data_IF_860251037643
#
_entry.id   IF_860251037643
#
_cell.length_a   1.000
_cell.length_b   1.000
_cell.length_c   1.000
_cell.angle_alpha   90.00
_cell.angle_beta   90.00
_cell.angle_gamma   90.00
#
_symmetry.space_group_name_H-M   'P 1'
#
loop_
_entity.id
_entity.type
_entity.pdbx_description
1 polymer ?
#
# COMPACT_ATOMS: atom_id res chain seq x y z
N UNK A 1 4.56 -12.43 -35.13
CA UNK A 1 4.17 -11.67 -33.73
C UNK A 1 2.71 -10.69 -33.90
N UNK A 2 2.10 -10.96 -32.92
CA UNK A 2 0.69 -9.72 -33.19
C UNK A 2 1.46 -8.45 -32.40
N UNK A 3 0.91 -7.32 -33.33
CA UNK A 3 1.23 -6.36 -33.46
C UNK A 3 1.25 -5.55 -31.54
N UNK A 4 2.27 -5.32 -31.05
CA UNK A 4 1.94 -5.02 -29.72
C UNK A 4 0.57 -3.82 -29.76
N UNK A 5 -0.24 -3.06 -29.03
CA UNK A 5 -1.39 -2.82 -28.79
C UNK A 5 -0.47 -0.96 -28.68
N UNK A 6 0.31 -0.93 -27.79
CA UNK A 6 0.63 0.28 -27.85
C UNK A 6 2.27 0.03 -27.62
N UNK A 7 2.80 1.47 -28.02
CA UNK A 7 4.56 0.90 -28.61
C UNK A 7 5.25 2.87 -27.48
N UNK A 8 6.52 2.05 -27.26
CA UNK A 8 7.29 2.79 -26.07
C UNK A 8 7.54 4.18 -27.07
N UNK A 9 7.35 5.28 -26.34
CA UNK A 9 7.90 6.29 -27.12
C UNK A 9 9.51 6.61 -27.20
N UNK A 10 10.26 7.37 -28.19
CA UNK A 10 11.85 6.78 -28.43
C UNK A 10 12.43 7.80 -26.76
N UNK A 11 11.49 8.43 -26.56
CA UNK A 11 12.52 9.12 -25.47
C UNK A 11 12.24 8.40 -23.98
N UNK A 12 11.45 7.69 -23.98
CA UNK A 12 11.45 6.81 -23.02
C UNK A 12 11.96 5.17 -23.34
N UNK A 13 12.77 5.08 -24.02
CA UNK A 13 12.94 3.43 -24.88
C UNK A 13 14.58 3.28 -24.05
N UNK A 14 14.90 3.81 -23.08
CA UNK A 14 16.24 3.84 -22.33
C UNK A 14 15.47 3.26 -21.16
N UNK A 15 14.56 3.87 -20.57
CA UNK A 15 13.65 3.31 -19.22
C UNK A 15 12.63 2.62 -19.40
N UNK A 16 12.01 1.67 -20.17
CA UNK A 16 11.88 0.68 -20.60
C UNK A 16 11.90 -0.13 -21.72
N UNK A 17 11.53 -1.51 -21.62
CA UNK A 17 11.36 -2.34 -22.80
C UNK A 17 9.87 -3.26 -22.53
N UNK A 18 9.91 -3.45 -23.39
CA UNK A 18 8.17 -4.31 -24.04
C UNK A 18 8.58 -5.67 -23.41
N UNK A 19 7.98 -6.46 -22.67
CA UNK A 19 7.86 -7.75 -22.17
C UNK A 19 6.70 -8.60 -22.31
N UNK A 20 6.74 -9.83 -22.23
CA UNK A 20 5.36 -10.74 -22.16
C UNK A 20 5.06 -10.97 -20.53
N UNK A 21 3.82 -10.88 -20.36
CA UNK A 21 3.37 -11.36 -18.79
C UNK A 21 3.87 -12.18 -18.54
N UNK A 22 4.26 -12.73 -17.53
CA UNK A 22 4.55 -13.78 -16.60
C UNK A 22 3.58 -14.63 -16.26
N UNK A 23 2.27 -13.97 -16.93
CA UNK A 23 1.09 -15.15 -16.59
C UNK A 23 0.40 -14.86 -17.35
N UNK A 24 -0.46 -15.94 -18.37
CA UNK A 24 -1.16 -15.96 -19.86
C UNK A 24 -2.63 -15.85 -19.11
N UNK A 25 -3.22 -16.13 -18.11
CA UNK A 25 -4.55 -16.48 -17.82
C UNK A 25 -5.39 -15.07 -18.36
N UNK A 26 -6.53 -14.69 -18.04
CA UNK A 26 -7.17 -14.42 -17.72
C UNK A 26 -7.77 -13.34 -16.73
N UNK A 27 -8.39 -12.22 -16.26
CA UNK A 27 -8.48 -11.36 -15.36
C UNK A 27 -9.29 -12.56 -14.78
N UNK A 28 -10.68 -12.78 -14.99
CA UNK A 28 -11.99 -13.71 -14.45
C UNK A 28 -10.88 -15.06 -14.48
N UNK A 29 -9.63 -15.46 -14.66
CA UNK A 29 -9.61 -16.91 -14.63
C UNK A 29 -8.59 -16.91 -13.66
N UNK A 30 -7.91 -15.88 -13.19
CA UNK A 30 -6.94 -15.12 -12.08
C UNK A 30 -7.77 -15.02 -10.78
N UNK A 31 -8.50 -14.28 -10.69
CA UNK A 31 -9.52 -13.86 -10.18
C UNK A 31 -10.50 -15.23 -9.23
N UNK A 32 -10.77 -16.15 -9.92
CA UNK A 32 -11.17 -17.36 -10.42
C UNK A 32 -10.24 -18.41 -9.19
N UNK A 33 -9.31 -18.71 -9.66
CA UNK A 33 -8.11 -19.26 -8.72
C UNK A 33 -7.59 -18.52 -7.64
N UNK A 34 -7.48 -17.20 -7.52
CA UNK A 34 -7.43 -17.21 -5.92
C UNK A 34 -8.57 -16.38 -5.17
N UNK A 35 -9.73 -17.14 -5.67
CA UNK A 35 -11.19 -17.43 -4.48
C UNK A 35 -10.98 -18.71 -4.25
N UNK A 36 -9.92 -19.43 -3.56
CA UNK A 36 -9.57 -20.77 -3.53
C UNK A 36 -8.66 -21.00 -2.33
N UNK A 37 -8.84 -21.47 -0.92
CA UNK A 37 -7.82 -21.64 0.13
C UNK A 37 -6.47 -22.50 -0.45
N UNK A 38 -5.43 -21.94 -0.57
CA UNK A 38 -3.86 -22.35 -0.41
C UNK A 38 -3.34 -22.03 1.09
N UNK A 39 -2.72 -22.99 1.19
CA UNK A 39 -1.76 -23.38 2.19
C UNK A 39 -0.69 -22.45 2.22
N UNK A 40 0.23 -21.87 3.14
CA UNK A 40 1.16 -21.08 3.36
C UNK A 40 2.56 -21.83 3.21
N UNK A 41 3.29 -21.98 2.17
CA UNK A 41 4.43 -22.72 2.03
C UNK A 41 5.76 -22.04 1.84
N UNK A 42 5.64 -20.44 1.62
CA UNK A 42 6.70 -19.51 1.45
C UNK A 42 6.84 -18.75 2.38
N UNK A 43 7.62 -17.44 2.14
CA UNK A 43 7.57 -16.57 2.65
C UNK A 43 6.94 -15.07 1.75
N UNK A 44 6.98 -15.78 0.06
CA UNK A 44 6.62 -14.88 -0.59
C UNK A 44 5.63 -14.82 -1.18
N UNK A 45 5.01 -14.42 -0.27
CA UNK A 45 3.10 -13.86 -0.12
C UNK A 45 2.90 -12.89 -0.32
N UNK A 46 1.70 -12.38 -1.44
CA UNK A 46 1.18 -11.49 -1.00
C UNK A 46 -0.30 -10.93 -0.63
N UNK A 47 -0.33 -10.60 0.32
CA UNK A 47 -1.33 -10.47 1.36
C UNK A 47 -2.15 -9.00 0.98
N UNK A 48 -3.60 -9.23 0.81
CA UNK A 48 -4.42 -8.01 0.51
C UNK A 48 -5.45 -8.37 1.76
N UNK A 49 -6.31 -7.37 1.75
CA UNK A 49 -7.81 -7.65 2.37
C UNK A 49 -8.98 -6.58 1.32
N UNK A 50 -10.01 -7.50 1.68
CA UNK A 50 -11.51 -7.15 1.02
C UNK A 50 -12.65 -7.78 1.84
N UNK A 51 -13.28 -6.95 2.77
CA UNK A 51 -14.52 -7.28 3.57
C UNK A 51 -15.00 -7.92 3.39
N UNK A 52 -15.78 -8.35 2.30
CA UNK A 52 -16.92 -8.54 2.06
C UNK A 52 -16.42 -9.61 0.29
N UNK A 53 -15.03 -10.22 0.31
CA UNK A 53 -14.67 -10.97 -0.37
C UNK A 53 -13.79 -10.97 -1.33
N UNK A 54 -12.90 -11.33 -2.25
CA UNK A 54 -12.14 -11.08 -4.01
C UNK A 54 -13.57 -10.70 -4.72
N UNK A 55 -14.18 -11.85 -4.73
CA UNK A 55 -15.40 -11.41 -5.95
C UNK A 55 -16.10 -10.11 -5.65
N UNK A 56 -16.41 -9.41 -4.64
CA UNK A 56 -17.20 -8.31 -3.90
C UNK A 56 -15.82 -6.81 -4.55
N UNK A 57 -15.34 -7.06 -4.93
CA UNK A 57 -14.11 -5.79 -5.18
C UNK A 57 -14.62 -5.23 -6.13
N UNK A 58 -14.10 -4.19 -6.66
CA UNK A 58 -14.64 -3.03 -7.51
C UNK A 58 -13.76 -3.55 -8.68
N UNK A 59 -14.21 -3.61 -9.94
CA UNK A 59 -13.68 -4.12 -11.07
C UNK A 59 -12.08 -3.59 -11.04
N UNK A 60 -11.80 -2.49 -10.78
CA UNK A 60 -10.56 -2.16 -10.96
C UNK A 60 -9.80 -2.52 -10.36
N UNK A 61 -10.03 -2.95 -8.76
CA UNK A 61 -9.30 -3.49 -7.89
C UNK A 61 -9.17 -4.86 -8.41
N UNK A 62 -10.09 -6.09 -9.04
CA UNK A 62 -9.77 -7.09 -9.34
C UNK A 62 -8.80 -6.85 -10.26
N UNK A 63 -8.88 -5.60 -11.24
CA UNK A 63 -7.84 -5.57 -12.14
C UNK A 63 -6.47 -5.18 -11.43
N UNK A 64 -6.32 -4.19 -10.55
CA UNK A 64 -5.08 -4.43 -9.86
C UNK A 64 -4.29 -5.76 -9.38
N UNK A 65 -5.17 -6.78 -8.46
CA UNK A 65 -4.78 -7.78 -8.26
C UNK A 65 -4.43 -8.79 -9.19
N UNK A 66 -5.03 -8.36 -10.54
CA UNK A 66 -5.06 -9.46 -11.71
C UNK A 66 -3.38 -9.47 -11.98
N UNK A 67 -3.77 -8.11 -12.58
CA UNK A 67 -1.97 -7.35 -12.64
C UNK A 67 -0.69 -8.43 -11.41
N UNK A 68 -0.85 -7.91 -10.16
CA UNK A 68 -0.09 -8.15 -9.46
C UNK A 68 0.67 -10.04 -9.74
N UNK A 69 -0.42 -10.90 -10.01
CA UNK A 69 -0.20 -12.02 -10.76
C UNK A 69 0.65 -12.22 -12.03
N UNK A 70 0.76 -11.14 -12.86
CA UNK A 70 1.30 -11.23 -14.20
C UNK A 70 2.95 -10.14 -14.08
N UNK A 71 3.26 -9.52 -13.00
CA UNK A 71 4.10 -9.10 -12.56
C UNK A 71 5.20 -9.62 -11.53
N UNK A 72 4.52 -10.27 -10.79
CA UNK A 72 5.23 -10.92 -10.01
C UNK A 72 5.46 -12.91 -10.18
N UNK A 73 4.27 -12.83 -10.70
CA UNK A 73 4.73 -14.15 -11.66
C UNK A 73 3.86 -15.79 -10.36
N UNK A 74 4.73 -16.81 -10.87
CA UNK A 74 4.17 -17.97 -9.82
C UNK A 74 4.96 -18.25 -8.71
N UNK A 75 6.10 -17.18 -8.70
CA UNK A 75 6.83 -17.23 -7.31
C UNK A 75 6.61 -16.72 -6.45
N UNK A 76 5.38 -15.62 -6.48
CA UNK A 76 4.28 -15.33 -5.43
C UNK A 76 3.24 -15.58 -5.44
N UNK A 77 2.69 -15.93 -4.33
CA UNK A 77 1.06 -16.37 -4.00
C UNK A 77 0.63 -15.31 -3.52
N UNK A 78 -0.71 -14.85 -4.15
CA UNK A 78 -1.97 -13.81 -3.79
C UNK A 78 -2.63 -14.68 -3.02
N UNK A 79 -3.12 -13.52 -1.63
CA UNK A 79 -4.03 -13.95 -1.05
C UNK A 79 -4.87 -13.00 -0.63
N UNK A 80 -5.71 -12.68 -1.15
CA UNK A 80 -7.31 -11.48 -0.85
C UNK A 80 -8.25 -11.81 0.58
N UNK A 81 -7.86 -11.89 1.99
CA UNK A 81 -8.56 -12.17 2.66
C UNK A 81 -9.44 -11.50 3.01
N UNK A 82 -10.81 -12.04 3.53
CA UNK A 82 -11.84 -11.40 3.89
C UNK A 82 -12.44 -11.93 5.21
N UNK A 83 -13.55 -11.05 5.53
CA UNK A 83 -14.48 -11.20 7.11
C UNK A 83 -15.68 -11.94 6.88
N UNK A 84 -15.77 -13.23 5.80
CA UNK A 84 -16.64 -13.49 5.08
C UNK A 84 -16.60 -15.53 6.13
N UNK A 85 -17.36 -16.02 7.10
CA UNK A 85 -16.65 -17.25 7.65
C UNK A 85 -16.88 -18.24 6.87
N UNK A 86 -17.01 -18.05 6.11
CA UNK A 86 -18.05 -19.53 5.16
C UNK A 86 -16.72 -19.56 4.02
N UNK A 87 -15.98 -18.42 3.81
CA UNK A 87 -14.82 -18.00 2.77
C UNK A 87 -14.03 -18.65 2.62
N UNK A 88 -13.53 -19.45 1.42
CA UNK A 88 -12.30 -19.98 1.50
C UNK A 88 -11.33 -18.95 1.80
N UNK A 89 -10.99 -17.67 1.74
CA UNK A 89 -10.05 -16.82 1.98
C UNK A 89 -10.56 -16.18 3.83
N UNK A 90 -11.64 -16.67 4.42
CA UNK A 90 -11.81 -15.89 6.25
C UNK A 90 -10.37 -16.17 6.44
N UNK A 91 -10.10 -14.50 6.22
CA UNK A 91 -8.97 -14.35 7.58
C UNK A 91 -8.47 -15.46 8.86
N UNK A 92 -9.31 -15.53 9.84
CA UNK A 92 -9.13 -16.67 10.63
C UNK A 92 -8.52 -18.00 10.46
N UNK A 93 -8.87 -18.33 8.82
CA UNK A 93 -8.23 -19.61 8.60
C UNK A 93 -6.45 -19.72 8.61
N UNK A 94 -5.86 -18.00 8.37
CA UNK A 94 -4.26 -17.95 7.97
C UNK A 94 -4.08 -17.27 9.61
N UNK A 95 -5.03 -16.90 10.20
CA UNK A 95 -4.61 -15.85 11.82
C UNK A 95 -4.86 -16.50 12.67
N UNK A 96 -4.83 -17.28 13.51
CA UNK A 96 -4.93 -17.26 15.32
C UNK A 96 -5.86 -15.71 15.68
N UNK A 97 -7.08 -16.13 15.70
CA UNK A 97 -7.64 -15.15 16.59
C UNK A 97 -7.27 -14.65 17.95
N UNK A 98 -6.92 -14.83 18.38
CA UNK A 98 -6.32 -14.46 19.75
C UNK A 98 -4.85 -12.97 19.41
N UNK A 99 -4.26 -12.91 17.74
CA UNK A 99 -3.98 -12.29 17.44
C UNK A 99 -4.70 -10.96 16.99
N UNK A 100 -5.68 -11.07 16.94
CA UNK A 100 -6.52 -10.04 16.39
C UNK A 100 -7.06 -9.79 17.75
N UNK A 101 -7.80 -8.30 17.48
CA UNK A 101 -9.02 -7.83 18.60
C UNK A 101 -10.14 -8.78 18.67
N UNK A 102 -10.55 -8.29 19.45
CA UNK A 102 -12.31 -9.53 19.62
C UNK A 102 -13.29 -8.53 18.64
N UNK A 103 -13.18 -7.08 18.65
CA UNK A 103 -14.46 -6.84 18.04
C UNK A 103 -13.91 -7.18 16.21
N UNK A 104 -12.85 -7.52 15.46
CA UNK A 104 -12.48 -7.92 14.54
C UNK A 104 -12.74 -9.62 14.28
N UNK A 105 -13.17 -10.27 15.35
CA UNK A 105 -13.37 -11.83 15.37
C UNK A 105 -14.82 -11.95 15.36
N UNK A 106 -15.46 -11.13 16.63
CA UNK A 106 -16.58 -11.09 16.55
C UNK A 106 -17.23 -10.23 15.05
N UNK A 107 -16.78 -9.62 14.45
CA UNK A 107 -17.42 -9.12 13.87
C UNK A 107 -18.10 -7.26 13.86
N UNK A 108 -17.90 -7.11 15.28
CA UNK A 108 -18.68 -6.43 16.11
C UNK A 108 -18.19 -4.45 15.97
N UNK A 109 -16.82 -4.43 14.94
CA UNK A 109 -16.74 -2.99 14.67
C UNK A 109 -18.02 -2.32 13.90
N UNK A 110 -17.94 -0.88 14.30
CA UNK A 110 -18.85 0.06 13.73
C UNK A 110 -17.62 1.35 12.95
N UNK A 111 -18.77 1.99 12.67
CA UNK A 111 -17.99 3.46 11.86
C UNK A 111 -17.99 3.05 10.42
N UNK A 112 -17.60 4.10 9.45
CA UNK A 112 -17.04 4.24 8.00
C UNK A 112 -15.81 3.61 7.75
N UNK A 113 -14.69 3.47 8.85
CA UNK A 113 -13.43 2.57 8.27
C UNK A 113 -13.47 1.52 9.31
N UNK A 114 -14.48 0.96 9.33
CA UNK A 114 -14.25 -1.05 9.65
C UNK A 114 -13.22 -1.88 8.33
N UNK A 115 -13.39 -1.44 7.37
CA UNK A 115 -12.99 -2.01 6.00
C UNK A 115 -11.33 -1.55 6.36
N UNK A 116 -11.08 -0.33 6.20
CA UNK A 116 -9.39 -0.07 6.86
C UNK A 116 -8.82 -0.61 7.94
N UNK A 117 -9.31 -0.25 8.63
CA UNK A 117 -9.06 -1.16 10.45
C UNK A 117 -8.73 -2.33 10.03
N UNK A 118 -9.87 -3.27 9.88
CA UNK A 118 -9.79 -4.02 9.94
C UNK A 118 -8.22 -4.86 8.61
N UNK A 119 -8.01 -4.54 7.59
CA UNK A 119 -6.85 -4.94 7.00
C UNK A 119 -5.44 -4.36 8.12
N UNK A 120 -5.52 -3.20 8.54
CA UNK A 120 -4.74 -2.55 9.79
C UNK A 120 -4.56 -3.97 10.20
N UNK A 121 -5.33 -4.80 11.25
CA UNK A 121 -4.88 -5.64 11.90
C UNK A 121 -4.58 -6.92 11.13
N UNK A 122 -5.06 -7.48 10.20
CA UNK A 122 -4.40 -8.23 9.41
C UNK A 122 -2.78 -7.95 9.05
N UNK A 123 -2.43 -6.88 8.71
CA UNK A 123 -1.13 -6.50 8.35
C UNK A 123 -0.18 -7.06 9.09
N UNK A 124 -0.08 -6.62 10.21
CA UNK A 124 1.16 -7.17 11.46
C UNK A 124 0.66 -8.35 11.76
N UNK A 125 -0.21 -9.02 11.62
CA UNK A 125 -0.08 -10.61 12.01
C UNK A 125 0.28 -11.45 10.92
N UNK A 126 -0.13 -11.47 9.45
CA UNK A 126 -0.13 -11.93 8.52
C UNK A 126 1.60 -11.62 8.14
N UNK A 127 2.34 -10.72 8.27
CA UNK A 127 3.61 -10.40 7.96
C UNK A 127 4.52 -11.33 9.10
N UNK A 128 4.33 -10.67 10.27
CA UNK A 128 4.60 -11.33 11.24
C UNK A 128 4.84 -13.01 11.41
N UNK A 129 3.84 -13.69 11.11
CA UNK A 129 3.36 -15.14 11.38
C UNK A 129 4.20 -15.93 9.78
N UNK A 130 3.97 -15.30 8.67
CA UNK A 130 4.34 -15.78 7.07
C UNK A 130 5.22 -14.89 6.05
N UNK A 131 5.76 -13.33 6.50
CA UNK A 131 6.50 -12.92 6.10
C UNK A 131 5.61 -12.27 4.47
N UNK A 132 6.33 -11.63 3.63
CA UNK A 132 6.09 -11.37 2.17
C UNK A 132 5.31 -9.82 2.54
N UNK A 133 4.52 -9.71 1.20
CA UNK A 133 4.12 -8.57 1.35
C UNK A 133 2.83 -8.36 1.74
N UNK A 134 2.16 -7.03 2.01
CA UNK A 134 1.10 -6.92 2.84
C UNK A 134 0.18 -5.51 2.25
N UNK A 135 -0.11 -5.24 0.74
CA UNK A 135 -0.60 -4.14 0.28
C UNK A 135 -1.90 -4.20 -0.46
N UNK A 136 -2.11 -2.97 -0.20
CA UNK A 136 -4.03 -2.56 -0.47
C UNK A 136 -4.22 -3.03 -1.80
N UNK A 137 -5.46 -3.51 -2.09
CA UNK A 137 -5.88 -3.63 -3.53
C UNK A 137 -6.04 -2.91 -4.56
N UNK A 138 -5.84 -1.62 -3.50
CA UNK A 138 -6.31 -0.06 -4.59
C UNK A 138 -4.75 0.38 -4.76
N UNK A 139 -3.72 -0.58 -5.18
CA UNK A 139 -2.07 0.11 -5.88
C UNK A 139 -2.53 -0.97 -6.75
N UNK A 140 -2.31 -0.59 -8.34
CA UNK A 140 -1.56 -0.19 -9.26
C UNK A 140 -0.22 -0.82 -9.24
N UNK A 141 0.41 -2.06 -9.30
CA UNK A 141 1.45 -2.08 -9.37
C UNK A 141 2.72 -1.80 -11.00
N UNK A 142 3.57 -1.61 -10.57
CA UNK A 142 4.10 -1.11 -12.09
C UNK A 142 5.41 -1.52 -12.42
N UNK A 143 5.96 -2.31 -10.98
CA UNK A 143 7.48 -2.65 -10.76
C UNK A 143 6.94 -3.86 -9.68
N UNK A 144 7.98 -5.12 -10.53
CA UNK A 144 7.43 -6.37 -9.16
C UNK A 144 8.20 -6.69 -8.27
N UNK A 145 8.20 -6.90 -7.07
CA UNK A 145 8.53 -6.95 -5.80
C UNK A 145 9.60 -7.42 -5.14
N UNK A 146 9.71 -8.14 -5.81
CA UNK A 146 11.15 -8.62 -6.29
C UNK A 146 12.67 -7.45 -6.30
N UNK A 147 11.93 -6.43 -7.03
CA UNK A 147 12.95 -5.37 -7.30
C UNK A 147 12.18 -3.80 -6.15
N UNK A 148 11.03 -4.07 -6.02
CA UNK A 148 10.63 -3.05 -5.29
C UNK A 148 11.83 -3.64 -3.70
N UNK A 149 11.64 -4.51 -3.48
CA UNK A 149 11.86 -4.88 -2.06
C UNK A 149 13.04 -6.47 -1.60
N UNK A 150 12.14 -7.35 -1.99
CA UNK A 150 11.98 -8.28 -1.67
C UNK A 150 13.16 -9.03 -1.97
N UNK A 151 13.97 -9.18 -3.14
CA UNK A 151 15.86 -9.38 -3.13
C UNK A 151 16.81 -8.98 -2.25
N UNK A 152 16.45 -7.46 -2.04
CA UNK A 152 17.19 -7.21 -0.34
C UNK A 152 16.72 -7.55 0.57
N UNK A 153 15.09 -7.68 0.99
CA UNK A 153 15.01 -8.24 1.61
C UNK A 153 15.50 -9.73 2.19
N UNK A 154 14.85 -10.94 1.09
CA UNK A 154 15.67 -12.09 1.19
C UNK A 154 17.14 -12.52 0.98
N UNK A 155 17.87 -11.52 0.88
CA UNK A 155 19.38 -11.77 0.69
C UNK A 155 19.82 -11.88 2.31
N UNK A 156 20.55 -12.44 2.89
CA UNK A 156 20.85 -12.97 4.08
C UNK A 156 22.58 -12.09 4.40
N UNK A 157 22.68 -11.55 3.80
CA UNK A 157 23.59 -10.82 3.68
C UNK A 157 23.56 -8.91 4.08
N UNK A 158 22.37 -8.97 3.69
CA UNK A 158 21.76 -7.62 3.77
C UNK A 158 20.73 -7.56 5.28
N UNK A 159 21.54 -6.67 5.75
CA UNK A 159 20.84 -6.23 7.38
C UNK A 159 19.22 -5.87 7.22
N UNK A 160 18.71 -5.37 6.31
CA UNK A 160 17.59 -5.32 6.20
C UNK A 160 16.38 -6.43 5.97
N UNK A 161 15.29 -6.02 6.92
CA UNK A 161 14.35 -7.32 7.23
C UNK A 161 12.66 -6.70 6.42
N UNK A 162 12.73 -5.50 6.85
CA UNK A 162 11.13 -5.17 6.26
C UNK A 162 11.48 -3.31 5.48
N UNK A 163 10.65 -3.60 4.71
CA UNK A 163 10.21 -2.27 3.70
C UNK A 163 9.23 -1.83 3.91
N UNK A 164 9.21 0.01 3.56
CA UNK A 164 8.05 0.69 3.94
C UNK A 164 8.12 1.50 3.03
N UNK A 165 7.14 2.58 2.75
CA UNK A 165 6.85 3.26 2.17
C UNK A 165 7.40 4.76 2.78
N UNK A 166 8.26 5.77 2.51
CA UNK A 166 8.40 6.87 3.92
C UNK A 166 7.59 7.94 3.00
N UNK A 167 7.09 8.98 3.90
CA UNK A 167 6.13 10.03 3.34
C UNK A 167 7.01 11.11 3.78
N UNK A 168 7.49 11.03 5.12
CA UNK A 168 8.69 12.50 5.64
C UNK A 168 8.92 11.87 6.76
N UNK A 169 10.49 12.25 7.18
CA UNK A 169 10.81 12.23 8.86
C UNK A 169 10.41 11.03 9.18
N UNK A 170 10.69 9.46 8.96
CA UNK A 170 10.10 8.54 9.16
C UNK A 170 8.78 8.43 9.41
N UNK A 171 7.40 9.08 9.15
CA UNK A 171 6.38 8.96 8.60
C UNK A 171 5.79 7.93 8.11
N UNK A 172 5.80 7.05 7.74
CA UNK A 172 5.57 5.87 6.86
C UNK A 172 4.00 5.91 6.11
N UNK A 173 3.71 5.28 5.23
CA UNK A 173 2.42 4.99 4.40
C UNK A 173 2.22 3.38 4.89
N UNK A 174 1.30 3.51 5.56
CA UNK A 174 0.80 1.31 5.51
C UNK A 174 0.34 0.87 4.81
N UNK A 175 -0.19 1.78 3.61
CA UNK A 175 -0.74 0.89 2.24
C UNK A 175 0.03 -0.16 1.27
N UNK A 176 1.50 -0.25 1.92
CA UNK A 176 2.47 -1.28 1.34
C UNK A 176 3.31 -1.20 2.72
N UNK A 177 3.42 -2.57 3.71
CA UNK A 177 4.56 -2.87 4.41
C UNK A 177 5.03 -4.67 3.62
N UNK A 178 6.42 -4.64 3.33
CA UNK A 178 6.92 -5.64 3.34
C UNK A 178 7.94 -6.04 4.73
N UNK A 179 7.90 -7.52 4.78
CA UNK A 179 8.77 -8.30 5.87
C UNK A 179 9.06 -9.32 5.88
N UNK A 180 10.37 -9.77 6.58
CA UNK A 180 10.53 -11.04 6.54
C UNK A 180 9.74 -11.49 7.87
N UNK A 181 9.12 -12.88 7.91
CA UNK A 181 8.87 -13.79 8.96
C UNK A 181 9.22 -13.37 10.13
N UNK A 182 8.71 -13.29 11.25
CA UNK A 182 9.43 -13.52 12.72
C UNK A 182 9.93 -12.39 12.91
N UNK A 183 9.80 -11.07 12.16
CA UNK A 183 10.35 -10.00 12.60
C UNK A 183 9.87 -9.05 13.58
N UNK A 184 11.30 -8.53 15.02
CA UNK A 184 10.67 -8.43 16.08
C UNK A 184 10.44 -6.73 16.15
N UNK A 185 10.46 -5.83 14.92
CA UNK A 185 9.72 -4.55 14.88
C UNK A 185 8.43 -4.75 14.52
N UNK A 186 8.04 -5.29 13.28
CA UNK A 186 6.71 -6.25 12.97
C UNK A 186 5.78 -6.27 14.05
N UNK A 187 6.44 -7.76 15.12
CA UNK A 187 5.83 -7.58 16.50
C UNK A 187 4.89 -7.37 16.93
N UNK A 188 6.26 -6.26 17.78
CA UNK A 188 6.06 -4.98 18.48
C UNK A 188 4.87 -4.30 17.73
N UNK A 189 4.35 -3.94 16.71
CA UNK A 189 4.08 -2.91 15.99
C UNK A 189 2.30 -3.52 15.86
N UNK A 190 2.62 -4.43 15.56
CA UNK A 190 1.25 -5.36 15.41
C UNK A 190 0.46 -4.91 17.23
N UNK A 191 1.52 -5.62 18.33
CA UNK A 191 1.12 -5.91 19.56
C UNK A 191 0.48 -4.18 19.92
N UNK A 192 1.64 -3.36 19.75
CA UNK A 192 0.97 -1.87 20.17
C UNK A 192 -0.46 -1.50 20.02
N UNK A 193 -0.62 -2.22 18.48
CA UNK A 193 -1.74 -1.63 17.60
C UNK A 193 -2.76 -2.25 17.97
N UNK A 194 -3.29 -3.66 18.26
CA UNK A 194 -3.85 -4.77 19.46
C UNK A 194 -4.34 -4.14 20.70
N UNK A 195 -3.16 -3.82 21.14
CA UNK A 195 -3.27 -3.29 22.62
C UNK A 195 -3.84 -1.76 23.02
N UNK A 196 -3.73 -1.14 21.83
CA UNK A 196 -4.41 0.08 21.94
C UNK A 196 -6.02 -0.20 21.25
N UNK A 197 -6.20 -1.24 20.93
CA UNK A 197 -7.78 -1.10 20.35
C UNK A 197 -8.39 -1.67 21.80
N UNK A 198 -7.57 -2.96 22.36
CA UNK A 198 -8.34 -3.60 23.56
C UNK A 198 -9.68 -4.21 23.22
N UNK A 199 -10.89 -3.36 24.21
CA UNK A 199 -12.01 -4.06 23.54
C UNK A 199 -12.88 -3.04 22.81
N UNK A 200 -12.59 -2.66 21.96
CA UNK A 200 -13.34 -0.95 21.30
C UNK A 200 -13.90 -2.06 20.03
N UNK A 201 -14.89 -1.41 19.85
CA UNK A 201 -15.87 -1.60 18.69
C UNK A 201 -15.53 -0.31 17.78
N UNK A 202 -14.50 0.92 17.56
CA UNK A 202 -14.17 1.78 16.83
C UNK A 202 -12.82 2.39 17.53
N UNK A 203 -13.04 3.40 16.49
CA UNK A 203 -11.14 3.89 16.81
C UNK A 203 -11.43 5.31 17.64
N UNK A 204 -12.13 5.30 18.19
CA UNK A 204 -12.37 6.60 19.00
C UNK A 204 -12.10 6.86 20.32
N UNK A 205 -11.09 7.77 20.22
CA UNK A 205 -10.08 7.75 21.75
C UNK A 205 -8.50 7.40 21.83
N UNK A 206 -8.49 6.35 20.52
CA UNK A 206 -7.05 5.75 20.26
C UNK A 206 -6.25 6.87 19.81
N UNK A 207 -5.67 8.19 19.56
CA UNK A 207 -4.90 8.79 19.09
C UNK A 207 -5.03 9.74 20.92
N UNK A 208 -5.90 9.56 21.69
CA UNK A 208 -5.73 10.01 23.23
C UNK A 208 -5.20 9.28 24.08
N UNK A 209 -4.25 8.21 23.25
CA UNK A 209 -3.61 7.20 24.56
C UNK A 209 -2.66 7.71 25.07
N UNK A 210 -1.95 7.88 26.33
CA UNK A 210 -1.02 8.10 26.51
C UNK A 210 0.22 7.66 25.63
N UNK A 211 0.31 6.27 25.09
CA UNK A 211 1.36 5.80 25.00
C UNK A 211 1.53 6.62 23.13
N UNK A 212 0.72 7.05 22.43
CA UNK A 212 0.45 8.29 21.38
C UNK A 212 0.92 9.50 21.87
N UNK A 213 1.45 10.03 22.87
CA UNK A 213 1.27 11.41 23.63
C UNK A 213 2.40 12.39 22.80
N UNK A 214 2.85 11.88 21.39
CA UNK A 214 4.03 12.74 20.75
C UNK A 214 2.88 13.09 20.13
N UNK A 215 2.18 11.87 19.26
CA UNK A 215 1.24 12.80 18.19
C UNK A 215 0.35 14.12 18.14
N UNK A 216 0.11 14.26 19.65
CA UNK A 216 -0.10 16.14 19.90
C UNK A 216 1.11 16.78 19.38
N UNK A 217 2.48 16.44 19.53
CA UNK A 217 3.07 17.36 19.03
C UNK A 217 3.52 17.41 17.58
N UNK A 218 2.39 16.37 16.85
CA UNK A 218 3.22 16.50 15.25
C UNK A 218 3.06 17.74 15.19
N UNK A 219 3.89 18.51 13.96
CA UNK A 219 3.50 19.67 12.54
C UNK A 219 2.48 19.02 11.59
N UNK A 220 1.49 19.71 11.78
CA UNK A 220 0.54 18.97 10.59
C UNK A 220 0.42 19.86 9.63
N UNK A 221 1.46 20.38 9.51
CA UNK A 221 2.14 21.21 7.97
C UNK A 221 3.15 20.32 7.37
N UNK A 222 3.86 19.66 8.26
CA UNK A 222 5.10 19.18 7.83
C UNK A 222 4.35 17.78 6.64
N UNK A 223 3.41 17.58 6.27
CA UNK A 223 2.73 16.99 5.52
C UNK A 223 3.44 17.79 3.60
N UNK A 224 2.50 19.25 3.54
CA UNK A 224 2.05 19.83 3.17
C UNK A 224 3.41 20.27 2.61
N UNK A 225 4.52 20.76 3.45
CA UNK A 225 5.72 21.02 3.57
C UNK A 225 6.75 20.14 2.45
N UNK A 226 6.47 18.53 2.85
CA UNK A 226 6.98 17.89 1.72
C UNK A 226 6.33 17.30 0.53
N UNK A 227 5.34 18.12 0.22
CA UNK A 227 4.64 17.67 -1.64
C UNK A 227 3.40 16.94 -0.83
N UNK A 228 2.72 17.25 -0.03
CA UNK A 228 1.77 16.12 0.21
C UNK A 228 0.43 17.01 0.48
N UNK A 229 -0.31 17.30 -0.56
CA UNK A 229 -1.48 18.46 -0.54
C UNK A 229 -2.69 17.04 -0.48
N UNK A 230 -2.95 16.43 0.71
CA UNK A 230 -4.05 16.23 1.39
C UNK A 230 -5.16 16.72 1.90
N UNK A 231 -6.43 16.60 1.18
CA UNK A 231 -7.33 17.82 1.79
C UNK A 231 -8.21 16.95 2.78
N UNK A 232 -9.18 16.82 3.78
CA UNK A 232 -9.41 16.89 5.24
C UNK A 232 -10.91 17.50 5.11
N UNK A 233 -11.95 16.67 5.40
CA UNK A 233 -13.71 17.28 5.65
C UNK A 233 -13.86 17.12 6.62
N UNK A 234 -12.36 16.04 7.91
CA UNK A 234 -12.98 15.44 9.15
C UNK A 234 -11.72 16.47 10.27
N UNK A 235 -11.76 16.22 11.43
CA UNK A 235 -11.04 17.10 12.50
C UNK A 235 -9.71 16.16 12.22
N UNK A 236 -8.47 16.93 12.88
CA UNK A 236 -7.21 16.35 12.92
C UNK A 236 -7.12 15.16 13.59
N UNK A 237 -8.26 15.49 14.97
CA UNK A 237 -8.27 14.29 15.89
C UNK A 237 -8.62 12.98 14.99
N UNK A 238 -9.85 12.81 14.78
CA UNK A 238 -10.48 11.93 13.25
C UNK A 238 -8.90 10.93 12.38
N UNK A 239 -8.12 12.12 12.12
CA UNK A 239 -7.46 11.73 11.03
C UNK A 239 -6.16 11.14 11.93
N UNK A 240 -5.87 11.50 13.44
CA UNK A 240 -4.89 10.53 13.45
C UNK A 240 -5.22 9.34 14.21
N UNK A 241 -6.78 9.49 14.50
CA UNK A 241 -7.53 8.03 15.05
C UNK A 241 -7.40 7.22 13.94
N UNK A 242 -7.83 7.46 12.37
CA UNK A 242 -7.82 6.62 11.21
C UNK A 242 -6.16 6.40 10.72
N UNK A 243 -5.09 6.83 11.26
CA UNK A 243 -3.84 6.45 10.82
C UNK A 243 -2.83 5.91 12.12
N UNK A 244 -3.54 5.45 13.25
CA UNK A 244 -3.43 4.94 14.09
C UNK A 244 -2.21 3.70 14.09
N UNK A 245 -2.79 3.34 13.03
CA UNK A 245 -1.48 1.96 12.82
C UNK A 245 -0.03 2.61 12.54
N UNK A 246 0.39 4.07 11.74
CA UNK A 246 1.21 4.70 11.51
C UNK A 246 1.82 4.95 12.95
N UNK A 247 0.87 5.68 13.33
CA UNK A 247 1.02 6.71 15.09
C UNK A 247 2.22 5.40 15.48
N UNK A 248 1.15 3.89 15.41
CA UNK A 248 2.60 2.78 16.59
C UNK A 248 3.61 3.02 15.76
N UNK A 249 3.64 2.79 14.77
CA UNK A 249 5.07 2.70 13.74
C UNK A 249 5.96 4.00 14.32
N UNK A 250 5.92 5.05 14.76
CA UNK A 250 6.49 6.32 14.92
C UNK A 250 6.52 6.26 16.42
N UNK A 251 5.58 5.44 16.99
CA UNK A 251 6.37 5.28 18.47
C UNK A 251 7.30 4.01 18.40
N UNK A 252 7.44 3.32 17.65
CA UNK A 252 8.50 2.42 18.13
C UNK A 252 9.69 2.84 17.43
N UNK A 253 9.61 3.96 16.37
CA UNK A 253 10.94 4.61 15.94
C UNK A 253 11.65 5.74 17.11
N UNK A 254 10.64 5.69 17.94
CA UNK A 254 11.30 6.48 19.09
C UNK A 254 11.71 5.70 20.60
N UNK A 255 11.52 4.31 20.29
CA UNK A 255 12.05 3.55 21.34
C UNK A 255 13.55 3.02 20.87
N UNK A 256 14.34 3.57 21.89
CA UNK A 256 15.74 3.10 22.61
C UNK A 256 15.98 1.77 23.10
N UNK A 257 14.84 1.56 23.59
CA UNK A 257 14.55 0.23 24.63
C UNK A 257 13.20 -0.10 24.82
N UNK A 258 12.64 -1.05 24.24
CA UNK A 258 11.31 -1.48 23.75
C UNK A 258 10.89 -2.17 25.08
N UNK A 259 11.64 -2.38 26.50
CA UNK A 259 11.53 -3.17 27.77
C UNK A 259 12.16 -4.36 27.69
N UNK A 260 12.94 -4.83 26.60
CA UNK A 260 13.37 -6.32 26.57
C UNK A 260 15.21 -5.92 25.88
N UNK A 261 15.18 -5.00 26.68
CA UNK A 261 16.47 -4.72 25.77
C UNK A 261 16.78 -4.40 24.42
N UNK A 262 15.82 -4.22 23.32
CA UNK A 262 15.56 -4.29 21.63
C UNK A 262 15.44 -2.99 21.33
N UNK A 263 16.26 -1.99 20.73
CA UNK A 263 16.22 -1.12 20.27
C UNK A 263 15.30 -0.46 19.06
N UNK A 264 14.14 0.02 19.14
CA UNK A 264 13.34 -0.04 17.74
C UNK A 264 13.90 1.44 16.90
N UNK A 265 14.19 2.25 17.72
CA UNK A 265 14.83 3.40 17.51
C UNK A 265 16.08 3.29 16.19
N UNK A 266 17.04 2.32 16.63
CA UNK A 266 18.14 1.95 16.32
C UNK A 266 17.89 0.99 15.03
N UNK A 267 16.93 0.44 15.09
CA UNK A 267 16.46 -1.10 14.21
C UNK A 267 16.07 -0.30 13.10
N UNK A 268 14.57 0.91 12.93
CA UNK A 268 13.77 1.47 11.94
C UNK A 268 15.28 2.25 11.34
N UNK A 269 16.44 2.92 12.15
CA UNK A 269 17.31 3.29 10.94
C UNK A 269 18.37 2.52 10.04
N UNK A 270 18.77 1.13 10.75
CA UNK A 270 19.72 0.25 10.53
C UNK A 270 18.94 -0.91 9.45
N UNK A 271 18.05 -1.15 9.58
CA UNK A 271 17.21 -2.50 9.41
C UNK A 271 16.19 -2.49 8.50
N UNK A 272 15.64 -1.23 8.44
CA UNK A 272 14.22 -1.19 7.55
C UNK A 272 14.80 -0.18 6.31
N UNK A 273 14.18 -0.63 5.19
CA UNK A 273 14.32 -0.39 3.76
C UNK A 273 13.11 0.89 4.05
N UNK A 274 13.83 2.29 3.74
CA UNK A 274 12.81 3.39 3.34
C UNK A 274 12.82 3.39 2.04
N UNK A 275 11.91 3.69 1.48
CA UNK A 275 11.86 4.35 -0.04
C UNK A 275 10.78 5.24 0.11
N UNK A 276 10.85 6.25 -1.15
CA UNK A 276 9.67 7.45 -1.37
C UNK A 276 8.55 7.74 -1.67
N UNK A 277 7.75 7.71 -0.71
CA UNK A 277 6.04 7.25 -1.38
C UNK A 277 5.71 8.23 -1.97
N UNK A 278 6.26 9.55 -2.67
CA UNK A 278 5.60 10.65 -3.27
C UNK A 278 6.20 9.87 -5.02
N UNK A 279 7.71 9.74 -5.27
CA UNK A 279 8.08 9.73 -5.84
C UNK A 279 7.71 7.93 -6.46
N UNK A 280 7.72 6.56 -5.48
CA UNK A 280 7.49 5.40 -5.66
C UNK A 280 5.70 4.83 -5.73
N UNK A 281 4.60 5.84 -5.09
CA UNK A 281 3.71 5.41 -4.72
C UNK A 281 2.74 6.34 -5.25
N UNK A 282 2.47 7.46 -5.42
CA UNK A 282 1.84 9.15 -5.92
C UNK A 282 2.55 9.55 -6.76
N UNK A 283 2.77 9.20 -7.80
CA UNK A 283 3.65 10.01 -9.03
C UNK A 283 2.80 10.58 -9.69
N UNK A 284 1.54 9.85 -9.62
CA UNK A 284 0.64 10.63 -10.69
C UNK A 284 0.49 12.08 -10.05
N UNK A 285 0.13 11.69 -8.34
CA UNK A 285 -0.80 12.75 -7.62
C UNK A 285 1.01 14.11 -7.77
N UNK A 286 1.95 14.23 -8.12
CA UNK A 286 2.69 15.06 -8.00
C UNK A 286 2.56 15.61 -9.79
N UNK A 287 2.07 15.29 -10.37
CA UNK A 287 1.54 16.00 -11.70
C UNK A 287 0.11 16.59 -12.29
N UNK A 288 -0.82 15.59 -11.14
CA UNK A 288 -2.15 16.10 -11.38
C UNK A 288 -2.73 17.00 -10.22
N UNK A 289 -1.92 16.69 -9.29
CA UNK A 289 -2.24 16.76 -7.95
C UNK A 289 -3.14 16.05 -7.19
N UNK A 290 -3.58 16.08 -5.97
CA UNK A 290 -4.09 15.70 -5.32
C UNK A 290 -6.02 15.25 -4.88
N UNK A 291 -6.08 15.82 -5.99
CA UNK A 291 -8.19 15.95 -6.20
C UNK A 291 -8.21 14.32 -6.88
N UNK A 292 -8.86 13.61 -6.43
CA UNK A 292 -8.92 12.62 -7.09
C UNK A 292 -9.72 12.56 -8.92
N UNK A 293 -10.71 13.75 -8.99
CA UNK A 293 -11.05 14.29 -10.19
C UNK A 293 -10.09 14.92 -11.63
N UNK A 294 -8.54 15.38 -10.74
CA UNK A 294 -7.57 15.63 -11.71
C UNK A 294 -7.25 14.53 -11.89
N UNK A 295 -7.23 13.22 -11.43
CA UNK A 295 -6.39 12.05 -11.20
C UNK A 295 -7.52 10.85 -12.88
N UNK A 296 -8.82 11.71 -12.51
CA UNK A 296 -9.62 10.88 -13.54
C UNK A 296 -9.95 11.22 -14.66
N UNK A 297 -9.95 12.61 -15.04
CA UNK A 297 -9.52 13.08 -16.09
C UNK A 297 -8.55 13.25 -17.02
N UNK A 298 -7.19 13.18 -16.23
CA UNK A 298 -6.02 12.71 -16.67
C UNK A 298 -6.01 11.67 -17.27
N UNK A 299 -6.54 10.81 -16.80
CA UNK A 299 -6.55 8.93 -17.10
C UNK A 299 -7.69 8.99 -18.06
N UNK A 300 -8.53 9.88 -18.14
CA UNK A 300 -10.00 9.99 -19.00
C UNK A 300 -9.58 10.13 -20.52
N UNK A 301 -8.39 10.76 -20.52
CA UNK A 301 -7.94 11.33 -21.65
C UNK A 301 -7.75 10.76 -22.69
N UNK A 302 -8.31 11.35 -24.28
CA UNK A 302 -8.51 10.34 -25.07
C UNK A 302 -6.80 10.23 -25.76
N UNK A 303 -6.58 9.09 -26.66
CA UNK A 303 -5.00 9.02 -26.80
C UNK A 303 -5.32 9.63 -28.57
N UNK A 304 -5.97 9.95 -29.02
CA UNK A 304 -6.14 10.65 -30.12
C UNK A 304 -6.85 12.17 -30.29
N UNK A 305 -7.01 12.81 -28.92
CA UNK A 305 -7.22 14.04 -28.71
C UNK A 305 -5.96 15.11 -29.02
N UNK A 306 -6.06 16.31 -29.73
CA UNK A 306 -5.16 17.28 -29.83
C UNK A 306 -3.61 17.21 -28.76
N UNK A 307 -2.49 16.66 -29.46
CA UNK A 307 -1.14 16.47 -28.70
C UNK A 307 -0.99 17.97 -27.99
N UNK A 308 -1.51 18.70 -28.68
CA UNK A 308 -0.90 20.39 -28.30
C UNK A 308 -1.56 20.74 -27.04
N UNK A 309 -2.69 20.36 -26.46
CA UNK A 309 -3.67 20.81 -25.70
C UNK A 309 -2.71 20.36 -24.03
N UNK A 310 -3.65 21.14 -23.12
CA UNK A 310 -2.77 21.19 -22.04
C UNK A 310 -3.20 19.79 -21.35
N UNK A 311 -4.87 19.38 -21.39
CA UNK A 311 -5.26 17.84 -21.11
C UNK A 311 -4.31 16.91 -21.41
N UNK A 312 -3.88 16.90 -22.58
CA UNK A 312 -2.82 15.71 -23.34
C UNK A 312 -1.79 15.61 -22.90
N UNK A 313 -1.30 16.77 -22.62
CA UNK A 313 0.37 16.97 -22.16
C UNK A 313 0.67 16.44 -20.60
N UNK A 314 -0.89 17.07 -19.72
CA UNK A 314 -0.68 16.46 -18.47
C UNK A 314 -1.03 15.16 -18.30
N UNK A 315 -2.29 14.65 -19.06
CA UNK A 315 -2.37 12.89 -19.19
C UNK A 315 -0.67 12.55 -19.48
N UNK A 316 -0.59 12.78 -20.65
CA UNK A 316 0.91 12.06 -21.23
C UNK A 316 2.13 12.24 -20.53
N UNK A 317 2.53 13.15 -19.29
CA UNK A 317 3.10 13.72 -18.24
C UNK A 317 3.34 12.04 -17.56
N UNK A 318 1.69 12.76 -16.63
CA UNK A 318 1.24 11.46 -15.59
C UNK A 318 1.62 10.19 -15.67
N UNK A 319 0.81 9.43 -16.90
CA UNK A 319 1.11 8.18 -17.16
C UNK A 319 2.10 7.56 -17.48
N UNK A 320 3.26 8.67 -18.31
CA UNK A 320 4.67 8.21 -18.66
C UNK A 320 5.57 8.61 -17.11
N UNK A 321 5.20 9.27 -16.61
CA UNK A 321 5.77 9.44 -15.63
C UNK A 321 5.79 8.17 -14.07
N UNK A 322 4.45 8.10 -14.08
CA UNK A 322 4.33 6.30 -13.39
C UNK A 322 5.07 5.35 -13.94
N UNK A 323 4.73 4.97 -14.90
CA UNK A 323 5.18 3.79 -16.22
C UNK A 323 6.89 3.90 -16.09
N UNK A 324 7.24 4.81 -15.92
CA UNK A 324 9.41 4.53 -16.03
C UNK A 324 10.26 4.93 -14.64
N UNK A 325 9.15 5.61 -13.83
CA UNK A 325 10.03 6.23 -12.68
C UNK A 325 8.96 5.99 -11.16
N UNK A 326 8.26 4.54 -11.02
CA UNK A 326 7.40 4.06 -10.13
C UNK A 326 7.65 3.21 -9.62
N UNK A 327 7.32 2.55 -8.37
CA UNK A 327 7.45 1.44 -8.13
C UNK A 327 5.66 0.67 -8.25
N UNK A 328 4.91 1.41 -8.11
CA UNK A 328 3.21 1.53 -8.07
C UNK A 328 2.60 2.59 -8.14
N UNK A 329 1.40 2.85 -8.18
CA UNK A 329 0.21 3.92 -8.15
C UNK A 329 -0.27 3.50 -7.15
N UNK A 330 -0.71 4.44 -5.97
CA UNK A 330 -1.32 4.07 -4.69
C UNK A 330 -2.60 4.78 -4.61
N UNK A 331 -4.41 4.02 -5.60
CA UNK A 331 -5.37 4.51 -5.43
C UNK A 331 -6.30 5.20 -4.68
N UNK A 332 -6.51 5.98 -4.18
CA UNK A 332 -7.05 6.11 -2.87
C UNK A 332 -8.67 6.33 -3.18
N UNK A 333 -9.39 5.44 -2.18
CA UNK A 333 -10.95 6.07 -1.91
C UNK A 333 -11.13 7.12 -1.26
N UNK A 334 -10.05 7.30 0.10
CA UNK A 334 -10.53 8.09 1.45
C UNK A 334 -12.19 8.40 1.22
N UNK A 335 -12.57 7.96 1.75
CA UNK A 335 -14.10 7.74 2.24
C UNK A 335 -14.28 8.93 3.44
N UNK A 336 -15.25 9.29 3.18
CA UNK A 336 -15.65 10.25 4.27
C UNK A 336 -14.85 11.01 5.19
N UNK A 337 -13.42 11.23 4.69
CA UNK A 337 -12.18 11.85 5.26
C UNK A 337 -11.55 12.92 4.20
N UNK A 338 -11.62 12.53 2.75
CA UNK A 338 -11.89 14.58 2.18
C UNK A 338 -13.13 14.84 1.31
N UNK A 339 -13.06 16.40 1.54
CA UNK A 339 -14.15 16.74 0.19
C UNK A 339 -14.67 16.22 -0.62
N UNK A 340 -13.77 16.10 -1.51
CA UNK A 340 -13.71 15.57 -2.81
C UNK A 340 -13.22 13.94 -2.89
N UNK A 341 -14.15 13.28 -3.58
CA UNK A 341 -13.99 11.93 -4.09
C UNK A 341 -12.70 11.77 -4.64
N UNK A 342 -12.05 10.79 -3.87
CA UNK A 342 -10.86 9.98 -4.81
C UNK A 342 -11.32 9.37 -5.88
N UNK A 343 -9.72 8.82 -6.31
CA UNK A 343 -9.89 8.73 -8.15
C UNK A 343 -10.66 7.03 -7.56
N UNK A 344 -10.46 6.31 -6.44
CA UNK A 344 -10.50 4.91 -6.34
C UNK A 344 -12.44 5.09 -6.07
N UNK A 345 -13.50 5.95 -5.54
CA UNK A 345 -14.46 6.71 -5.21
C UNK A 345 -15.08 7.12 -7.09
N UNK A 346 -14.15 7.56 -7.50
CA UNK A 346 -15.08 7.71 -9.02
C UNK A 346 -14.81 6.74 -10.45
N UNK A 347 -13.87 5.72 -9.87
CA UNK A 347 -13.86 3.86 -10.47
C UNK A 347 -14.92 3.14 -10.09
N UNK A 348 -15.33 3.17 -8.91
CA UNK A 348 -16.24 2.64 -8.29
C UNK A 348 -17.64 3.15 -9.02
N UNK A 349 -17.61 4.28 -9.24
CA UNK A 349 -19.14 4.94 -9.87
C UNK A 349 -19.10 4.27 -11.50
N UNK A 350 -18.07 4.36 -11.69
CA UNK A 350 -17.55 4.45 -13.01
C UNK A 350 -17.00 3.07 -13.80
N UNK A 351 -17.50 2.23 -13.52
CA UNK A 351 -16.65 0.44 -13.89
C UNK A 351 -16.32 0.50 -15.07
N UNK A 352 -15.02 0.38 -14.94
CA UNK A 352 -14.11 0.04 -16.66
C UNK A 352 -13.57 1.59 -17.44
N UNK A 353 -13.81 2.35 -16.55
CA UNK A 353 -12.83 4.02 -17.08
C UNK A 353 -11.53 3.80 -16.44
N UNK A 354 -11.34 2.96 -15.64
CA UNK A 354 -9.75 2.90 -15.94
C UNK A 354 -9.07 2.29 -16.91
N UNK A 355 -10.11 1.46 -17.56
CA UNK A 355 -9.31 0.76 -18.84
C UNK A 355 -9.62 1.13 -19.93
N UNK A 356 -10.40 2.27 -20.09
CA UNK A 356 -11.25 2.45 -21.40
C UNK A 356 -10.98 2.66 -22.28
N UNK A 357 -11.07 1.82 -23.51
CA UNK A 357 -10.43 1.78 -25.46
C UNK A 357 -10.02 2.94 -25.85
N UNK A 358 -8.74 3.42 -25.99
CA UNK A 358 -8.38 4.54 -26.40
C UNK A 358 -8.26 5.91 -25.18
N UNK A 359 -7.98 5.12 -24.16
CA UNK A 359 -7.68 6.31 -23.08
C UNK A 359 -6.11 6.27 -22.48
N UNK A 360 -5.84 7.05 -21.82
CA UNK A 360 -4.44 7.09 -21.17
C UNK A 360 -4.34 5.90 -19.58
N UNK A 361 -5.88 6.05 -19.41
CA UNK A 361 -6.08 5.14 -18.46
C UNK A 361 -5.93 3.50 -19.31
N UNK A 362 -6.46 3.11 -20.18
CA UNK A 362 -5.97 1.83 -21.22
C UNK A 362 -4.26 2.12 -21.31
N UNK A 363 -3.77 2.84 -21.67
CA UNK A 363 -2.80 3.01 -21.70
C UNK A 363 -1.33 2.59 -20.12
N UNK A 364 -1.72 3.24 -19.32
CA UNK A 364 -1.68 2.66 -18.02
C UNK A 364 -1.55 1.24 -17.54
N UNK A 365 -3.06 0.76 -17.67
CA UNK A 365 -3.37 -0.69 -17.66
C UNK A 365 -2.38 -1.19 -18.38
N UNK A 366 -2.15 -1.24 -19.98
CA UNK A 366 -1.68 -1.86 -20.32
C UNK A 366 0.07 -1.65 -20.10
N UNK A 367 0.77 -0.61 -20.24
CA UNK A 367 2.19 -0.21 -19.54
C UNK A 367 2.85 -1.09 -18.61
N UNK A 368 1.76 -0.82 -17.46
CA UNK A 368 2.06 -1.77 -16.09
C UNK A 368 2.61 -3.12 -16.23
N UNK A 369 1.81 -3.86 -17.18
CA UNK A 369 2.09 -5.14 -17.71
C UNK A 369 3.14 -5.55 -18.63
N UNK A 370 3.32 -4.79 -19.76
CA UNK A 370 4.13 -5.07 -20.97
C UNK A 370 5.45 -4.45 -20.64
N UNK A 371 5.49 -3.57 -20.30
CA UNK A 371 6.28 -2.22 -20.05
C UNK A 371 7.25 -2.42 -19.11
N UNK A 372 8.12 -2.77 -19.10
CA UNK A 372 9.77 -3.20 -17.42
C UNK A 372 10.63 -2.56 -17.62
N UNK A 373 10.40 -1.56 -16.34
CA UNK A 373 11.83 -0.46 -16.37
C UNK A 373 12.78 -1.57 -16.42
N UNK A 374 13.84 -0.28 -16.78
CA UNK A 374 14.94 -1.16 -16.82
C UNK A 374 16.04 -1.10 -15.57
N UNK A 375 15.71 0.46 -14.66
CA UNK A 375 16.19 1.03 -13.73
C UNK A 375 16.33 -0.50 -12.74
N UNK A 376 17.84 -0.37 -12.10
CA UNK A 376 18.00 -1.43 -11.04
C UNK A 376 17.29 -1.52 -9.68
N UNK A 377 17.26 -0.21 -9.25
CA UNK A 377 16.54 0.02 -7.58
C UNK A 377 15.64 1.50 -7.85
N UNK A 378 14.63 1.08 -6.60
CA UNK A 378 13.82 2.21 -6.30
C UNK A 378 14.45 3.28 -5.54
N UNK A 379 13.60 4.42 -5.46
CA UNK A 379 14.23 5.85 -4.73
C UNK A 379 13.93 5.54 -3.28
N UNK A 380 15.47 4.73 -2.20
CA UNK A 380 15.61 4.67 -1.23
C UNK A 380 15.82 5.89 -0.54
N UNK A 381 15.23 6.30 0.42
CA UNK A 381 15.78 7.18 1.50
C UNK A 381 16.54 6.78 2.56
N UNK A 382 17.11 6.75 2.69
CA UNK A 382 18.05 6.81 4.02
C UNK A 382 17.49 7.35 5.42
N UNK A 383 17.26 6.93 6.49
CA UNK A 383 16.74 7.62 7.17
C UNK A 383 17.37 7.56 8.74
N UNK A 384 18.28 9.06 9.25
CA UNK A 384 18.40 9.04 10.37
C UNK A 384 17.80 8.64 12.09
N UNK A 385 18.67 8.29 12.60
CA UNK A 385 18.02 7.77 13.82
C UNK A 385 17.25 9.35 14.61
N UNK A 386 16.10 9.15 14.70
CA UNK A 386 15.15 10.44 15.55
C UNK A 386 15.88 11.31 16.73
N UNK A 387 15.67 12.07 16.54
CA UNK A 387 16.37 13.02 17.85
C UNK A 387 15.86 12.73 18.86
N UNK A 388 14.54 12.97 18.96
CA UNK A 388 13.46 12.59 19.83
C UNK A 388 13.17 11.28 20.32
N UNK A 389 14.25 10.41 20.93
CA UNK A 389 14.14 9.21 21.29
C UNK A 389 13.98 9.05 22.77
N UNK A 390 13.39 7.91 23.29
CA UNK A 390 13.21 7.64 24.74
C UNK A 390 13.22 6.55 25.33
N UNK A 391 13.51 6.17 26.58
CA UNK A 391 13.66 4.70 26.78
C UNK A 391 12.37 4.10 27.62
N UNK A 392 11.87 3.45 26.78
CA UNK A 392 10.01 3.19 27.53
C UNK A 392 9.62 2.16 27.08
N UNK A 393 9.43 0.78 28.09
CA UNK A 393 8.17 -0.25 27.39
C UNK A 393 7.61 0.00 25.89
N UNK A 394 7.19 -0.78 25.13
CA UNK A 394 6.39 -0.73 24.51
C UNK A 394 5.02 -0.18 24.71
N UNK A 395 4.46 -0.65 25.92
CA UNK A 395 3.36 -0.56 26.63
C UNK A 395 3.14 0.48 28.01
N UNK A 396 4.45 1.05 27.94
CA UNK A 396 4.71 1.99 29.10
C UNK A 396 4.53 3.80 28.57
N UNK A 397 3.52 4.13 29.06
CA UNK A 397 2.99 5.88 28.86
C UNK A 397 4.45 6.93 28.83
#
# INVERSE_FOLDING_TARGET
>A
MAPHQFTIPPEFQGDLKYVEPRHARTDEEIISALNAFTPVESEKNIWAFWDSGIQSMPGWCKRNVANWSRLCGPSWTIRVLDAVPDSPNYALKYLPADMLPEAFTKGTMDGPYTGPHSADFLRGACLYLHGGVFMDVGILLVLDLDRVCWSTLADDSSPKNVAVPCMYDGVMANHFVASRKGDPFIKRWHDLFVHLWGNRTSHAGMASSPLLSYAAQLDLTAAAQNGYQFEFSVDAMTVLEYITQVLCWGRLCRLEDAGDGFSCADYAADNILWFDSLKEDWALETIVGFRGQNAFDALSTRLDADPESEEYKTAYKAVWRVLTHSSMQKVSHAKKLSPSPGLGYLWDDKDGADCEPGTFGELLRYGSVYFEQTRESIAIVQLEKRKDTFRKGVFEP
#
